data_IF_289854538920
#
_entry.id   IF_289854538920
#
_cell.length_a   1.000
_cell.length_b   1.000
_cell.length_c   1.000
_cell.angle_alpha   90.00
_cell.angle_beta   90.00
_cell.angle_gamma   90.00
#
_symmetry.space_group_name_H-M   'P 1'
#
loop_
_entity.id
_entity.type
_entity.pdbx_description
1 polymer ?
#
# COMPACT_ATOMS: atom_id res chain seq x y z
N UNK A 1 18.02 -7.52 19.45
CA UNK A 1 19.00 -6.34 19.29
C UNK A 1 18.22 -5.01 19.02
N UNK A 2 18.29 -4.14 18.76
CA UNK A 2 17.24 -3.20 17.84
C UNK A 2 17.63 -3.31 16.46
N UNK A 3 16.43 -2.81 15.62
CA UNK A 3 16.51 -3.49 14.44
C UNK A 3 17.00 -2.08 14.02
N UNK A 4 17.94 -1.13 12.71
CA UNK A 4 17.75 -0.67 12.28
C UNK A 4 16.63 -0.18 11.70
N UNK A 5 16.30 1.04 11.50
CA UNK A 5 14.80 1.29 10.45
C UNK A 5 15.18 1.12 9.03
N UNK A 6 16.19 1.58 8.58
CA UNK A 6 16.43 1.06 7.49
C UNK A 6 16.29 0.24 6.82
N UNK A 7 17.28 -1.06 7.36
CA UNK A 7 16.99 -2.48 6.96
C UNK A 7 15.54 -2.73 7.70
N UNK A 8 14.42 -2.80 8.64
CA UNK A 8 13.28 -2.92 8.46
C UNK A 8 12.45 -2.70 7.58
N UNK A 9 12.50 -1.27 7.19
CA UNK A 9 12.36 -0.79 5.67
C UNK A 9 12.35 -1.74 4.57
N UNK A 10 13.49 -1.88 4.46
CA UNK A 10 13.60 -2.37 3.06
C UNK A 10 13.75 -4.15 3.32
N UNK A 11 13.40 -4.50 4.93
CA UNK A 11 12.63 -6.12 4.48
C UNK A 11 11.11 -6.21 4.54
N UNK A 12 10.53 -4.89 5.42
CA UNK A 12 9.48 -4.72 4.89
C UNK A 12 8.97 -4.72 3.47
N UNK A 13 9.83 -3.75 2.82
CA UNK A 13 9.32 -3.20 1.39
C UNK A 13 9.53 -4.73 0.29
N UNK A 14 10.29 -5.36 0.29
CA UNK A 14 10.89 -6.37 -0.31
C UNK A 14 10.05 -8.30 -0.30
N UNK A 15 9.41 -8.16 1.01
CA UNK A 15 8.52 -8.93 1.90
C UNK A 15 9.12 -10.13 2.07
N UNK A 16 10.44 -10.06 2.53
CA UNK A 16 11.59 -11.02 2.59
C UNK A 16 11.54 -11.49 4.52
N UNK A 17 9.94 -11.88 4.94
CA UNK A 17 10.17 -11.94 6.04
C UNK A 17 8.67 -13.51 6.35
N UNK A 18 9.28 -14.02 7.28
CA UNK A 18 8.73 -15.19 7.87
C UNK A 18 7.96 -15.32 9.16
N UNK A 19 7.18 -16.38 9.99
CA UNK A 19 6.71 -16.08 11.10
C UNK A 19 7.88 -16.60 11.84
N UNK A 20 8.60 -17.32 11.56
CA UNK A 20 9.93 -17.96 12.62
C UNK A 20 10.95 -16.69 11.96
N UNK A 21 10.78 -15.79 12.06
CA UNK A 21 12.05 -15.57 11.77
C UNK A 21 12.55 -14.12 12.97
N UNK A 22 13.48 -14.05 13.16
CA UNK A 22 13.96 -13.44 14.53
C UNK A 22 13.51 -12.20 14.92
N UNK A 23 13.45 -11.76 13.34
CA UNK A 23 13.25 -10.22 13.13
C UNK A 23 12.12 -9.39 12.87
N UNK A 24 11.30 -10.21 13.21
CA UNK A 24 9.46 -10.04 12.73
C UNK A 24 9.22 -9.03 13.43
N UNK A 25 9.04 -9.66 14.88
CA UNK A 25 8.69 -9.26 16.40
C UNK A 25 8.92 -8.02 16.63
N UNK A 26 10.57 -7.54 16.47
CA UNK A 26 11.00 -6.48 16.06
C UNK A 26 10.76 -5.19 15.03
N UNK A 27 10.41 -5.89 14.26
CA UNK A 27 9.66 -5.00 13.12
C UNK A 27 8.68 -4.47 13.20
N UNK A 28 7.67 -5.22 13.93
CA UNK A 28 6.43 -5.24 14.41
C UNK A 28 6.50 -4.21 15.60
N UNK A 29 6.89 -4.89 16.45
CA UNK A 29 7.10 -3.42 17.03
C UNK A 29 7.43 -1.87 16.78
N UNK A 30 8.72 -1.80 16.18
CA UNK A 30 9.05 -0.64 15.51
C UNK A 30 7.59 -0.04 14.70
N UNK A 31 6.96 -0.47 13.85
CA UNK A 31 5.72 -0.14 13.06
C UNK A 31 5.09 0.31 13.87
N UNK A 32 4.50 -0.57 14.85
CA UNK A 32 3.57 -0.03 15.99
C UNK A 32 3.98 1.19 16.88
N UNK A 33 4.78 1.18 17.39
CA UNK A 33 5.52 2.64 17.56
C UNK A 33 6.05 3.94 16.68
N UNK A 34 6.30 3.71 15.54
CA UNK A 34 6.43 4.81 14.60
C UNK A 34 5.03 5.20 14.54
N UNK A 35 3.55 4.13 14.43
CA UNK A 35 2.54 4.72 14.05
C UNK A 35 2.00 5.88 15.65
N UNK A 36 1.84 5.16 16.28
CA UNK A 36 1.90 5.98 17.62
C UNK A 36 2.10 6.91 17.67
N UNK A 37 4.05 7.50 16.97
CA UNK A 37 4.33 8.76 17.19
C UNK A 37 3.82 9.54 16.19
N UNK A 38 3.45 9.34 14.83
CA UNK A 38 2.98 9.63 13.72
C UNK A 38 1.43 10.22 14.41
N UNK A 39 1.11 9.31 15.11
CA UNK A 39 -0.71 9.39 15.26
C UNK A 39 -0.53 10.79 16.41
N UNK A 40 0.29 11.07 17.33
CA UNK A 40 0.35 12.02 18.03
C UNK A 40 0.88 13.17 16.91
N UNK A 41 1.45 13.36 16.09
CA UNK A 41 0.74 14.96 15.23
C UNK A 41 0.23 15.07 14.23
N UNK A 42 -0.75 13.91 13.74
CA UNK A 42 -2.07 13.83 12.71
C UNK A 42 -2.71 15.18 13.08
N UNK A 43 -2.89 15.87 14.18
CA UNK A 43 -3.65 16.78 14.35
C UNK A 43 -3.12 17.82 14.61
N UNK A 44 -1.61 18.52 14.34
CA UNK A 44 -1.10 19.38 14.60
C UNK A 44 0.02 20.13 13.50
N UNK A 45 -0.04 18.94 12.26
CA UNK A 45 0.77 19.56 11.57
C UNK A 45 0.28 19.83 9.97
N UNK A 46 -0.42 20.66 9.67
CA UNK A 46 -0.27 21.55 8.26
C UNK A 46 1.63 21.22 7.56
N UNK A 47 1.77 20.81 6.44
CA UNK A 47 2.70 19.93 5.93
C UNK A 47 3.54 20.81 5.50
N UNK A 48 4.78 21.45 5.77
CA UNK A 48 5.86 22.51 5.83
C UNK A 48 7.05 21.45 4.95
N UNK A 49 6.97 22.23 3.63
CA UNK A 49 7.67 21.88 2.71
C UNK A 49 9.40 22.55 2.90
N UNK A 50 9.32 23.64 3.56
CA UNK A 50 10.53 24.41 4.09
C UNK A 50 11.57 23.64 5.80
N UNK A 51 11.13 22.97 5.98
CA UNK A 51 11.06 22.02 7.20
C UNK A 51 11.46 20.42 7.20
N UNK A 52 11.43 20.20 5.73
CA UNK A 52 11.51 19.02 5.35
C UNK A 52 12.23 18.43 3.90
N UNK A 53 13.77 19.53 4.18
CA UNK A 53 14.70 19.52 3.25
C UNK A 53 15.25 17.91 2.95
N UNK A 54 14.67 17.51 1.56
CA UNK A 54 15.42 16.09 1.35
C UNK A 54 14.32 14.97 2.07
N UNK A 55 13.36 14.18 1.46
CA UNK A 55 13.31 12.92 1.94
C UNK A 55 14.36 12.38 1.99
N UNK A 56 14.89 11.72 3.35
CA UNK A 56 15.47 10.41 2.64
C UNK A 56 14.32 9.46 2.14
N UNK A 57 14.98 8.91 1.18
CA UNK A 57 14.33 7.84 0.22
C UNK A 57 13.33 6.84 1.09
N UNK A 58 13.95 6.34 2.67
CA UNK A 58 13.92 5.42 2.96
C UNK A 58 13.24 5.43 3.95
N UNK A 59 12.23 5.07 4.77
CA UNK A 59 12.18 4.73 6.57
C UNK A 59 10.36 5.35 6.69
N UNK A 60 10.13 5.03 8.11
CA UNK A 60 8.82 4.66 8.60
C UNK A 60 8.37 6.34 8.67
N UNK A 61 8.35 7.50 8.01
CA UNK A 61 7.74 8.98 8.65
C UNK A 61 6.62 9.15 7.78
N UNK A 62 6.01 8.49 7.14
CA UNK A 62 4.89 9.36 6.97
C UNK A 62 3.73 7.81 7.70
N UNK A 63 2.72 8.02 7.74
CA UNK A 63 1.28 7.18 7.79
C UNK A 63 1.00 6.54 6.99
N UNK A 64 1.43 6.63 5.29
CA UNK A 64 1.10 5.89 4.31
C UNK A 64 2.77 4.93 4.17
N UNK A 65 3.75 5.07 4.81
CA UNK A 65 4.68 4.47 4.59
C UNK A 65 4.54 2.97 5.84
N UNK A 66 3.83 3.33 6.80
CA UNK A 66 3.81 2.28 7.95
C UNK A 66 3.10 1.77 7.38
N UNK A 67 1.43 2.36 6.97
CA UNK A 67 0.26 1.48 7.05
C UNK A 67 0.46 0.89 5.87
N UNK A 68 1.26 0.59 4.71
CA UNK A 68 2.00 0.20 3.88
C UNK A 68 2.71 -1.23 4.37
N UNK A 69 3.60 -1.12 5.01
CA UNK A 69 4.52 -2.00 5.57
C UNK A 69 3.91 -2.93 6.31
N UNK A 70 2.51 -2.34 7.42
CA UNK A 70 2.13 -3.49 8.19
C UNK A 70 0.78 -4.35 7.18
N UNK A 71 0.93 -3.72 6.32
CA UNK A 71 -0.40 -4.21 5.08
C UNK A 71 -0.02 -4.85 4.65
N UNK A 72 1.58 -4.70 4.05
CA UNK A 72 2.17 -6.24 3.52
C UNK A 72 2.37 -7.48 4.28
N UNK A 73 3.00 -7.13 5.39
CA UNK A 73 3.12 -8.35 6.11
C UNK A 73 1.35 -9.32 6.29
N UNK A 74 0.75 -7.94 6.50
CA UNK A 74 -0.70 -8.92 6.58
C UNK A 74 -1.03 -9.65 5.20
N UNK A 75 -0.66 -9.53 4.37
CA UNK A 75 -0.59 -10.27 3.00
C UNK A 75 -0.01 -11.67 2.72
N UNK A 76 0.52 -12.29 4.17
CA UNK A 76 1.31 -13.15 4.47
C UNK A 76 0.92 -14.11 4.77
N UNK A 77 1.52 -15.77 5.60
CA UNK A 77 1.09 -16.54 6.30
C UNK A 77 0.28 -16.08 7.42
N UNK A 78 -0.88 -17.46 7.62
CA UNK A 78 -1.58 -17.31 8.78
C UNK A 78 -1.20 -16.85 10.55
N UNK A 79 0.12 -17.28 10.83
CA UNK A 79 0.81 -16.87 11.97
C UNK A 79 1.14 -15.28 11.98
N UNK A 80 1.37 -14.49 11.03
CA UNK A 80 1.78 -13.12 10.66
C UNK A 80 0.73 -12.55 11.20
N UNK A 81 -0.18 -13.19 10.29
CA UNK A 81 -1.44 -12.03 10.55
C UNK A 81 -1.75 -12.24 12.00
N UNK A 82 -2.04 -13.41 12.25
CA UNK A 82 -3.11 -13.81 14.16
C UNK A 82 -1.53 -12.69 14.71
N UNK A 83 -0.66 -12.19 14.80
CA UNK A 83 0.20 -11.57 15.19
C UNK A 83 0.01 -9.99 15.41
N UNK A 84 -0.43 -9.82 14.39
CA UNK A 84 -0.76 -8.59 13.99
C UNK A 84 -2.06 -8.18 14.32
N UNK A 85 -3.30 -9.25 14.15
CA UNK A 85 -4.38 -9.04 14.88
C UNK A 85 -4.11 -8.94 16.32
N UNK A 86 -3.57 -9.91 16.95
CA UNK A 86 -3.44 -10.19 18.53
C UNK A 86 -2.54 -8.74 18.73
N UNK A 87 -1.87 -7.83 18.14
CA UNK A 87 -1.79 -6.37 18.90
C UNK A 87 -1.95 -5.17 18.07
N UNK A 88 -3.59 -5.74 17.79
CA UNK A 88 -4.50 -4.71 17.54
C UNK A 88 -4.86 -3.88 15.99
N UNK A 89 -4.39 -4.54 14.90
CA UNK A 89 -4.06 -4.57 13.77
C UNK A 89 -5.60 -4.19 12.87
N UNK A 90 -6.53 -4.75 13.36
CA UNK A 90 -8.07 -4.65 12.81
C UNK A 90 -8.41 -3.19 13.62
N UNK A 91 -8.29 -3.28 14.43
CA UNK A 91 -8.93 -2.03 14.84
C UNK A 91 -7.87 -0.48 14.10
N UNK A 92 -6.34 -0.77 14.42
CA UNK A 92 -5.81 -0.07 13.72
C UNK A 92 -6.06 0.11 12.13
N UNK A 93 -7.17 -0.58 11.06
CA UNK A 93 -7.47 -0.52 9.94
C UNK A 93 -8.67 -0.01 10.19
N UNK A 94 -9.51 -0.47 11.34
CA UNK A 94 -11.07 0.18 11.32
C UNK A 94 -10.96 1.87 11.56
N UNK A 95 -9.55 2.07 12.10
CA UNK A 95 -9.58 3.78 12.23
C UNK A 95 -9.14 4.51 11.47
N UNK A 96 -8.60 3.84 9.87
CA UNK A 96 -8.36 4.79 9.01
C UNK A 96 -9.11 4.38 7.70
N UNK A 97 -10.49 3.37 7.72
CA UNK A 97 -11.06 3.15 6.79
C UNK A 97 -11.70 4.12 6.17
N UNK A 98 -12.17 5.33 6.69
CA UNK A 98 -12.61 6.84 6.46
C UNK A 98 -11.60 7.92 5.78
N UNK A 99 -9.98 7.56 5.77
CA UNK A 99 -9.03 8.41 5.54
C UNK A 99 -9.16 9.30 4.50
N UNK A 100 -8.81 10.85 4.59
CA UNK A 100 -9.16 11.25 3.07
C UNK A 100 -8.42 10.58 1.87
N UNK A 101 -6.92 10.14 2.40
CA UNK A 101 -6.21 9.64 1.32
C UNK A 101 -6.74 8.29 0.82
N UNK A 102 -6.88 8.01 -0.54
CA UNK A 102 -7.24 6.94 -0.73
C UNK A 102 -6.40 5.59 -0.87
N UNK A 103 -4.91 6.03 -0.41
CA UNK A 103 -3.69 4.97 -0.49
C UNK A 103 -4.15 4.35 1.06
N UNK A 104 -4.05 5.32 2.36
CA UNK A 104 -4.45 4.73 3.38
C UNK A 104 -5.15 4.47 3.58
N UNK A 105 -6.73 4.41 2.58
CA UNK A 105 -7.98 4.12 3.10
C UNK A 105 -7.90 2.69 2.59
N UNK A 106 -6.88 1.99 1.38
CA UNK A 106 -6.72 0.97 0.61
C UNK A 106 -5.39 -0.01 1.75
N UNK A 107 -4.84 0.46 2.32
CA UNK A 107 -3.87 -0.07 3.45
C UNK A 107 -4.74 -0.22 4.35
N UNK A 108 -5.83 0.12 5.13
CA UNK A 108 -6.64 0.16 6.01
C UNK A 108 -7.60 -0.67 6.01
N UNK A 109 -8.02 -0.97 4.70
CA UNK A 109 -8.73 -2.04 4.21
C UNK A 109 -8.71 -3.31 4.65
N UNK A 110 -7.28 -3.21 4.02
CA UNK A 110 -6.32 -4.65 3.99
C UNK A 110 -6.31 -5.22 5.91
N UNK A 111 -5.74 -4.15 6.35
CA UNK A 111 -5.65 -4.83 7.93
C UNK A 111 -6.81 -4.96 8.41
N UNK A 112 -7.92 -4.36 8.05
CA UNK A 112 -9.02 -4.54 8.56
C UNK A 112 -9.84 -5.73 7.89
N UNK A 113 -9.11 -6.22 6.87
CA UNK A 113 -9.61 -7.61 6.23
C UNK A 113 -9.05 -8.88 6.95
N UNK A 114 -8.00 -8.64 8.03
CA UNK A 114 -8.18 -9.78 9.11
C UNK A 114 -9.39 -10.02 10.10
N UNK A 115 -10.39 -9.13 10.17
CA UNK A 115 -11.61 -9.00 10.65
C UNK A 115 -12.49 -10.48 9.61
N UNK A 116 -12.27 -10.59 8.52
CA UNK A 116 -12.79 -11.59 7.70
C UNK A 116 -12.26 -12.84 8.15
N UNK A 117 -11.18 -13.11 8.66
CA UNK A 117 -10.09 -14.48 8.43
C UNK A 117 -11.11 -15.21 10.15
N UNK A 118 -11.38 -16.08 9.76
CA UNK A 118 -12.40 -17.32 10.44
C UNK A 118 -11.76 -17.20 11.98
N UNK A 119 -10.32 -17.76 11.93
CA UNK A 119 -9.99 -18.27 13.11
C UNK A 119 -9.28 -16.23 14.22
N UNK A 120 -8.74 -15.48 13.07
CA UNK A 120 -8.35 -14.15 13.87
C UNK A 120 -9.29 -12.93 13.93
N UNK A 121 -10.32 -13.34 13.15
CA UNK A 121 -10.85 -12.33 13.65
C UNK A 121 -12.72 -12.92 14.26
N UNK A 122 -12.12 -13.88 14.61
CA UNK A 122 -13.67 -14.15 15.55
C UNK A 122 -14.29 -12.99 16.44
N UNK A 123 -13.26 -12.83 17.86
CA UNK A 123 -13.38 -12.14 18.35
C UNK A 123 -13.84 -10.65 18.29
N UNK A 124 -13.79 -10.34 17.11
CA UNK A 124 -13.68 -9.23 17.14
C UNK A 124 -14.95 -8.60 16.35
N UNK A 125 -15.52 -10.06 15.09
CA UNK A 125 -17.11 -10.28 14.70
C UNK A 125 -17.69 -10.34 15.88
N UNK A 126 -18.07 -11.32 16.90
CA UNK A 126 -18.43 -11.63 18.08
C UNK A 126 -19.15 -10.35 18.15
N UNK A 127 -18.19 -9.03 18.94
CA UNK A 127 -18.14 -8.08 19.40
C UNK A 127 -18.57 -6.74 18.71
N UNK A 128 -18.72 -7.29 17.49
CA UNK A 128 -18.68 -5.74 16.47
C UNK A 128 -19.79 -6.30 15.26
N UNK A 129 -20.84 -5.56 15.18
CA UNK A 129 -21.91 -5.45 13.56
C UNK A 129 -21.43 -4.82 12.72
N UNK A 130 -20.63 -5.73 11.61
CA UNK A 130 -19.83 -5.37 10.36
C UNK A 130 -20.43 -4.74 9.39
N UNK A 131 -21.88 -4.87 9.40
CA UNK A 131 -22.38 -4.07 8.29
C UNK A 131 -22.54 -2.22 8.27
N UNK A 132 -22.58 -1.94 9.51
CA UNK A 132 -22.53 -0.72 9.66
C UNK A 132 -21.66 -0.11 9.48
N UNK A 133 -20.25 -0.76 10.02
CA UNK A 133 -18.78 -0.26 9.28
C UNK A 133 -18.63 -0.05 8.11
N UNK A 134 -19.01 -1.17 7.00
CA UNK A 134 -18.62 -1.03 5.66
C UNK A 134 -19.66 0.08 5.07
N UNK A 135 -20.78 0.03 5.57
CA UNK A 135 -21.71 1.19 4.85
C UNK A 135 -20.87 2.62 5.50
N UNK A 136 -20.34 2.82 6.41
CA UNK A 136 -20.06 4.10 6.63
C UNK A 136 -18.56 4.12 5.99
N UNK A 137 -17.88 3.35 5.67
CA UNK A 137 -16.30 3.32 4.68
C UNK A 137 -16.48 3.66 3.59
N UNK A 138 -17.08 2.34 3.00
CA UNK A 138 -17.42 2.59 1.05
C UNK A 138 -18.74 3.45 1.18
N UNK A 139 -17.90 4.74 0.66
CA UNK A 139 -18.96 5.34 0.01
C UNK A 139 -20.01 4.75 -1.17
N UNK A 140 -20.91 5.46 -1.30
CA UNK A 140 -21.83 4.70 -2.03
C UNK A 140 -21.58 5.55 -3.54
N UNK A 141 -21.57 4.39 -4.59
CA UNK A 141 -21.15 4.45 -5.32
C UNK A 141 -21.51 5.57 -6.49
N UNK A 142 -20.99 6.68 -6.97
CA UNK A 142 -21.63 7.65 -7.78
C UNK A 142 -21.90 6.74 -9.54
N UNK A 143 -22.92 6.94 -9.26
CA UNK A 143 -23.40 6.94 -10.92
C UNK A 143 -22.90 8.14 -12.19
N UNK A 144 -21.93 7.90 -12.58
CA UNK A 144 -21.91 9.40 -13.30
C UNK A 144 -21.99 9.06 -14.45
N UNK A 145 -23.14 10.01 -15.54
CA UNK A 145 -23.75 9.60 -16.71
C UNK A 145 -22.78 10.57 -17.25
N UNK A 146 -22.07 10.24 -18.56
CA UNK A 146 -21.39 10.94 -19.29
C UNK A 146 -22.20 11.09 -20.33
N UNK A 147 -22.48 12.41 -20.61
CA UNK A 147 -23.48 12.76 -21.49
C UNK A 147 -22.80 12.40 -22.82
N UNK A 148 -22.99 12.04 -23.89
CA UNK A 148 -22.04 12.12 -25.14
C UNK A 148 -22.35 13.06 -25.77
N UNK A 149 -22.41 14.39 -25.53
CA UNK A 149 -22.95 15.82 -26.53
C UNK A 149 -21.56 16.54 -26.72
N UNK A 150 -20.44 16.15 -26.62
CA UNK A 150 -19.46 16.90 -27.24
C UNK A 150 -18.17 15.98 -27.73
N UNK A 151 -18.60 14.60 -28.33
CA UNK A 151 -17.81 13.76 -28.96
C UNK A 151 -17.72 14.36 -30.64
N UNK A 152 -18.14 14.77 -31.02
CA UNK A 152 -18.48 15.50 -32.45
C UNK A 152 -16.64 15.70 -33.38
N UNK A 153 -15.54 15.51 -32.44
CA UNK A 153 -14.02 16.40 -33.15
C UNK A 153 -12.98 15.49 -32.95
N UNK A 154 -12.69 14.27 -31.78
CA UNK A 154 -11.95 13.23 -31.74
C UNK A 154 -12.07 11.74 -31.54
N UNK A 155 -10.96 11.20 -32.06
CA UNK A 155 -10.57 9.55 -32.82
C UNK A 155 -11.35 8.45 -31.95
N UNK A 156 -11.69 7.58 -32.92
CA UNK A 156 -12.59 6.49 -32.79
C UNK A 156 -12.45 5.93 -31.35
N UNK A 157 -10.84 6.21 -30.94
CA UNK A 157 -10.72 5.65 -29.26
C UNK A 157 -10.18 7.01 -28.40
N UNK A 158 -11.06 7.39 -27.52
CA UNK A 158 -10.60 8.02 -26.45
C UNK A 158 -9.86 7.25 -25.20
N UNK A 159 -8.56 7.71 -25.23
CA UNK A 159 -8.42 6.64 -24.33
C UNK A 159 -8.21 7.90 -23.31
N UNK A 160 -8.93 6.57 -21.82
CA UNK A 160 -9.21 7.78 -20.61
C UNK A 160 -7.38 8.05 -19.99
N UNK A 161 -7.30 9.24 -19.48
CA UNK A 161 -5.55 8.98 -18.63
C UNK A 161 -5.75 8.39 -17.49
N UNK A 162 -4.74 7.75 -17.23
CA UNK A 162 -4.75 6.64 -16.48
C UNK A 162 -4.83 5.62 -16.10
N UNK A 163 -5.84 4.82 -17.17
CA UNK A 163 -6.69 3.79 -17.57
C UNK A 163 -5.85 3.20 -18.79
N UNK A 164 -5.54 1.86 -18.50
CA UNK A 164 -5.04 0.91 -19.71
C UNK A 164 -6.43 0.12 -20.69
N UNK A 165 -7.60 1.29 -20.64
CA UNK A 165 -8.72 1.25 -21.31
C UNK A 165 -9.17 2.16 -21.90
N UNK A 166 -9.96 2.36 -23.34
CA UNK A 166 -10.59 3.16 -24.60
C UNK A 166 -11.83 2.78 -23.93
N UNK A 167 -12.79 3.75 -24.06
CA UNK A 167 -14.42 3.97 -25.10
C UNK A 167 -14.45 3.99 -26.33
N UNK A 168 -15.12 2.76 -26.85
CA UNK A 168 -15.26 2.52 -28.55
C UNK A 168 -16.18 3.57 -28.83
N UNK A 169 -16.40 4.10 -29.05
CA UNK A 169 -17.70 5.50 -29.10
C UNK A 169 -18.96 4.79 -30.45
N UNK A 170 -20.02 4.86 -29.54
CA UNK A 170 -21.40 4.81 -30.61
C UNK A 170 -21.74 3.01 -30.24
N UNK A 171 -21.37 2.13 -29.02
CA UNK A 171 -21.54 1.11 -28.80
C UNK A 171 -21.31 1.23 -27.66
N UNK A 172 -21.21 2.23 -26.31
CA UNK A 172 -21.11 1.46 -24.84
C UNK A 172 -19.87 1.06 -24.23
N UNK A 173 -19.13 0.39 -25.08
CA UNK A 173 -18.22 -0.93 -24.85
C UNK A 173 -16.62 -0.58 -24.80
N UNK A 174 -16.37 -0.72 -23.44
CA UNK A 174 -14.85 -0.39 -23.08
C UNK A 174 -13.67 -1.40 -23.76
N UNK A 175 -12.87 -1.00 -24.62
CA UNK A 175 -11.65 -2.02 -25.25
C UNK A 175 -10.07 -2.04 -24.20
N UNK A 176 -10.07 -2.83 -24.07
CA UNK A 176 -8.46 -2.94 -24.06
C UNK A 176 -7.46 -2.17 -25.21
N UNK A 177 -7.22 -1.16 -24.65
CA UNK A 177 -6.12 -0.76 -26.06
C UNK A 177 -4.53 -1.06 -26.22
N UNK A 178 -4.48 -2.14 -27.02
CA UNK A 178 -3.23 -2.41 -26.60
C UNK A 178 -2.18 -1.11 -26.97
N UNK A 179 -1.20 -1.08 -26.21
CA UNK A 179 0.02 0.17 -26.20
C UNK A 179 0.58 -0.25 -27.52
N UNK A 180 0.32 0.87 -28.26
CA UNK A 180 1.16 1.49 -29.19
C UNK A 180 2.12 2.32 -28.64
N UNK A 181 3.32 1.60 -28.62
CA UNK A 181 4.42 2.49 -27.98
C UNK A 181 4.42 4.29 -27.87
N UNK A 182 3.70 4.58 -27.49
CA UNK A 182 4.15 6.17 -27.20
C UNK A 182 5.22 6.23 -26.34
N UNK A 183 6.17 6.90 -26.45
CA UNK A 183 7.33 7.49 -25.82
C UNK A 183 6.71 8.53 -25.01
N UNK A 184 6.16 8.89 -24.90
CA UNK A 184 5.55 10.18 -23.88
C UNK A 184 5.20 9.44 -22.60
N UNK A 185 4.98 8.04 -22.11
CA UNK A 185 4.40 7.37 -20.86
C UNK A 185 5.52 7.44 -19.71
N UNK A 186 4.73 8.40 -19.02
CA UNK A 186 5.54 8.76 -18.05
C UNK A 186 6.30 7.64 -16.45
N UNK A 187 5.82 6.68 -17.10
CA UNK A 187 5.83 5.36 -16.33
C UNK A 187 7.62 5.08 -16.63
N UNK A 188 8.28 4.77 -17.99
CA UNK A 188 9.35 4.32 -17.85
C UNK A 188 10.54 5.02 -17.22
N UNK A 189 10.69 6.28 -17.48
CA UNK A 189 11.72 7.30 -16.68
C UNK A 189 11.34 7.29 -14.81
N UNK A 190 10.44 7.00 -14.41
CA UNK A 190 9.85 6.20 -13.05
C UNK A 190 10.62 4.98 -12.62
N UNK A 191 10.09 3.67 -13.20
CA UNK A 191 11.00 2.20 -13.45
C UNK A 191 11.96 2.20 -13.71
N UNK A 192 12.99 3.19 -14.55
CA UNK A 192 14.34 3.67 -14.83
C UNK A 192 14.93 3.91 -14.15
N UNK A 193 14.61 4.76 -13.33
CA UNK A 193 15.03 5.18 -12.24
C UNK A 193 15.13 5.01 -11.02
N UNK A 194 14.10 3.75 -10.93
CA UNK A 194 14.02 2.43 -9.56
C UNK A 194 15.15 1.47 -10.23
N UNK A 195 15.55 1.13 -10.84
CA UNK A 195 16.38 0.52 -11.12
C UNK A 195 17.79 0.95 -11.28
N UNK A 196 17.68 1.86 -11.94
CA UNK A 196 19.56 2.78 -11.61
C UNK A 196 20.06 2.92 -10.29
N UNK A 197 18.72 3.32 -9.30
CA UNK A 197 19.01 3.82 -7.81
C UNK A 197 19.17 2.34 -7.26
N UNK A 198 18.52 1.45 -7.48
CA UNK A 198 18.98 -0.43 -7.24
C UNK A 198 20.16 -0.82 -7.58
N UNK A 199 20.44 -0.59 -8.38
CA UNK A 199 22.13 -0.88 -9.34
C UNK A 199 23.51 0.03 -8.26
N UNK A 200 23.07 1.29 -8.23
CA UNK A 200 24.03 2.34 -7.91
C UNK A 200 24.18 2.26 -5.69
N UNK A 201 22.94 1.76 -5.54
CA UNK A 201 23.17 1.62 -4.01
C UNK A 201 23.81 0.07 -3.75
N UNK A 202 24.10 -0.78 -4.67
CA UNK A 202 24.14 -1.82 -3.89
C UNK A 202 23.68 -3.37 -3.59
N UNK A 203 22.46 -2.84 -3.79
CA UNK A 203 21.23 -3.26 -2.88
C UNK A 203 20.75 -4.64 -3.98
N UNK A 204 21.01 -4.46 -5.16
CA UNK A 204 20.66 -5.82 -5.86
C UNK A 204 21.99 -6.97 -6.08
N UNK A 205 23.16 -6.33 -5.58
CA UNK A 205 24.03 -7.60 -5.19
C UNK A 205 24.20 -7.84 -3.97
N UNK A 206 23.63 -7.27 -2.70
CA UNK A 206 23.37 -7.77 -1.47
C UNK A 206 22.36 -8.82 -0.82
N UNK A 207 21.02 -8.28 -1.84
CA UNK A 207 19.51 -9.48 -1.91
C UNK A 207 20.51 -10.55 -2.75
N UNK A 208 20.43 -10.54 -4.42
CA UNK A 208 21.61 -11.79 -4.14
C UNK A 208 22.72 -12.43 -3.64
N UNK A 209 24.04 -11.80 -2.84
CA UNK A 209 24.43 -12.29 -2.09
C UNK A 209 23.89 -13.08 -1.14
N UNK A 210 22.61 -12.39 -0.32
CA UNK A 210 21.96 -13.72 0.68
C UNK A 210 20.73 -14.45 0.15
N UNK A 211 20.63 -14.18 -0.84
CA UNK A 211 19.45 -15.36 -1.49
C UNK A 211 20.47 -16.63 -1.81
N UNK A 212 22.00 -16.67 -2.64
CA UNK A 212 23.01 -17.65 -3.00
C UNK A 212 23.26 -18.10 -1.50
N UNK A 213 23.94 -17.22 -0.56
CA UNK A 213 24.07 -18.06 1.17
C UNK A 213 23.38 -18.73 1.55
N UNK A 214 21.73 -18.29 0.93
CA UNK A 214 20.57 -19.16 1.55
C UNK A 214 20.32 -20.70 0.81
N UNK A 215 20.84 -20.40 -0.11
CA UNK A 215 20.75 -21.80 -1.18
C UNK A 215 21.79 -23.16 -0.88
N UNK A 216 22.90 -22.82 0.20
CA UNK A 216 24.33 -23.18 0.02
C UNK A 216 24.11 -23.85 1.19
N UNK A 217 23.19 -24.14 2.26
CA UNK A 217 23.05 -24.82 3.32
C UNK A 217 21.98 -25.40 3.27
#
# INVERSE_FOLDING_TARGET
MPIKESLAYSISSFRIIDEYDQCFNPILNLLLNRLKEEEKFWNKKSYNKQLDPKRCKYGFRTLATILNALSILCLEHNGLQQEIANRGGIEIGLRYLNHPSAKIRVMAAVLFGLSREDNIGYDFRKNNYLIPIYNRSIPPPLLNIVSQSELSKTSPTQHLQHLHSGIIQGTGFIEEVEQADDENNSSYPAIKRVNEDLEEEGLIETVQSNLFSKSIN
#
